data_IF_903190856166
#
_entry.id   IF_903190856166
#
_cell.length_a   1.000
_cell.length_b   1.000
_cell.length_c   1.000
_cell.angle_alpha   90.00
_cell.angle_beta   90.00
_cell.angle_gamma   90.00
#
_symmetry.space_group_name_H-M   'P 1'
#
loop_
_entity.id
_entity.type
_entity.pdbx_description
1 polymer ?
#
# COMPACT_ATOMS: atom_id res chain seq x y z
N UNK A 1 38.84 -38.73 -9.83
CA UNK A 1 40.26 -37.53 -9.41
C UNK A 1 39.30 -37.03 -7.94
N UNK A 2 40.45 -37.22 -6.95
CA UNK A 2 40.52 -36.77 -5.52
C UNK A 2 39.84 -35.34 -5.04
N UNK A 3 38.69 -35.09 -4.55
CA UNK A 3 38.49 -34.28 -3.59
C UNK A 3 39.87 -34.12 -2.32
N UNK A 4 40.03 -33.03 -2.72
CA UNK A 4 40.85 -32.71 -1.47
C UNK A 4 39.82 -32.45 -0.34
N UNK A 5 39.25 -32.74 0.88
CA UNK A 5 38.44 -31.89 1.82
C UNK A 5 39.60 -30.93 2.31
N UNK A 6 39.09 -29.82 2.45
CA UNK A 6 39.79 -28.13 2.40
C UNK A 6 39.39 -27.98 3.51
N UNK A 7 39.25 -27.87 4.92
CA UNK A 7 39.32 -26.82 5.82
C UNK A 7 38.67 -27.68 7.27
N UNK A 8 39.64 -27.76 8.59
CA UNK A 8 38.66 -28.10 9.65
C UNK A 8 37.56 -27.28 9.64
N UNK A 9 36.80 -27.78 10.32
CA UNK A 9 35.27 -27.13 10.89
C UNK A 9 35.27 -25.70 11.59
N UNK A 10 36.08 -25.41 12.12
CA UNK A 10 36.10 -24.51 12.50
C UNK A 10 37.04 -22.97 12.30
N UNK A 11 37.39 -22.67 10.74
CA UNK A 11 38.26 -21.91 9.85
C UNK A 11 37.34 -21.03 9.11
N UNK A 12 36.25 -21.72 8.71
CA UNK A 12 35.26 -20.83 7.71
C UNK A 12 34.09 -20.01 8.43
N UNK A 13 34.38 -19.18 9.07
CA UNK A 13 33.28 -18.40 9.59
C UNK A 13 33.32 -17.44 8.36
N UNK A 14 32.61 -18.10 7.07
CA UNK A 14 32.44 -16.90 5.42
C UNK A 14 32.04 -15.90 6.14
N UNK A 15 31.74 -14.55 5.95
CA UNK A 15 30.48 -13.45 5.80
C UNK A 15 29.61 -13.57 5.38
N UNK A 16 28.74 -13.22 5.81
CA UNK A 16 27.29 -13.53 4.98
C UNK A 16 27.23 -13.45 3.31
N UNK A 17 27.97 -11.69 2.71
CA UNK A 17 28.43 -11.63 1.42
C UNK A 17 28.83 -12.56 0.74
N UNK A 18 29.92 -13.32 1.50
CA UNK A 18 31.04 -14.11 1.20
C UNK A 18 29.78 -15.70 0.38
N UNK A 19 29.50 -15.71 1.79
CA UNK A 19 28.15 -17.17 1.21
C UNK A 19 27.01 -16.80 0.44
N UNK A 20 26.57 -15.61 0.07
CA UNK A 20 25.79 -15.47 -1.08
C UNK A 20 26.25 -15.58 -2.33
N UNK A 21 27.98 -15.20 -2.39
CA UNK A 21 29.06 -15.54 -3.50
C UNK A 21 29.02 -16.68 -3.75
N UNK A 22 28.92 -17.90 -3.16
CA UNK A 22 29.69 -18.83 -2.88
C UNK A 22 28.04 -19.73 -3.29
N UNK A 23 27.12 -19.30 -3.13
CA UNK A 23 25.74 -20.40 -3.57
C UNK A 23 25.27 -19.85 -5.11
N UNK A 24 25.59 -18.14 -5.39
CA UNK A 24 25.72 -17.60 -6.64
C UNK A 24 26.51 -18.52 -7.77
N UNK A 25 27.85 -18.97 -7.15
CA UNK A 25 28.13 -19.73 -7.99
C UNK A 25 28.00 -20.95 -8.17
N UNK A 26 27.67 -21.48 -7.26
CA UNK A 26 27.11 -22.86 -7.58
C UNK A 26 25.41 -23.23 -7.70
N UNK A 27 24.76 -21.96 -7.99
CA UNK A 27 23.38 -21.69 -8.71
C UNK A 27 24.28 -21.59 -10.35
N UNK A 28 25.14 -21.19 -10.96
CA UNK A 28 25.29 -21.05 -11.73
C UNK A 28 25.72 -22.50 -12.77
N UNK A 29 26.57 -22.95 -11.60
CA UNK A 29 27.11 -24.65 -11.82
C UNK A 29 25.92 -25.41 -12.05
N UNK A 30 24.93 -25.47 -10.98
CA UNK A 30 23.46 -26.17 -11.28
C UNK A 30 22.77 -25.89 -12.54
N UNK A 31 22.96 -24.82 -13.10
CA UNK A 31 22.64 -24.54 -14.15
C UNK A 31 22.80 -24.87 -15.48
N UNK A 32 24.27 -24.77 -15.09
CA UNK A 32 25.12 -25.46 -16.37
C UNK A 32 24.90 -26.97 -16.76
N UNK A 33 24.91 -27.94 -15.16
CA UNK A 33 24.66 -29.20 -15.17
C UNK A 33 22.97 -29.67 -15.65
N UNK A 34 22.18 -28.60 -15.50
CA UNK A 34 20.85 -28.78 -16.00
C UNK A 34 19.65 -29.20 -14.89
N UNK A 35 19.83 -29.01 -13.52
CA UNK A 35 20.08 -29.45 -12.60
C UNK A 35 19.03 -28.30 -11.88
N UNK A 36 17.52 -28.19 -12.55
CA UNK A 36 16.45 -27.23 -11.99
C UNK A 36 16.02 -27.43 -10.45
N UNK A 37 16.56 -28.62 -10.14
CA UNK A 37 15.62 -28.69 -8.50
C UNK A 37 17.15 -28.41 -7.54
N UNK A 38 18.18 -28.75 -8.11
CA UNK A 38 19.05 -28.03 -7.35
C UNK A 38 19.22 -26.43 -7.13
N UNK A 39 19.06 -25.92 -8.49
CA UNK A 39 19.17 -24.14 -8.81
C UNK A 39 17.91 -24.14 -7.72
N UNK A 40 16.19 -24.20 -7.96
CA UNK A 40 15.42 -24.00 -7.19
C UNK A 40 15.78 -24.15 -5.56
N UNK A 41 16.44 -25.03 -5.38
CA UNK A 41 16.57 -24.99 -3.61
C UNK A 41 17.82 -23.99 -3.32
N UNK A 42 18.78 -23.78 -3.89
CA UNK A 42 19.99 -22.50 -4.17
C UNK A 42 19.71 -20.91 -3.71
N UNK A 43 18.25 -20.91 -5.17
CA UNK A 43 17.77 -20.08 -4.76
C UNK A 43 16.97 -19.67 -3.77
N UNK A 44 16.14 -21.05 -3.00
CA UNK A 44 15.53 -20.22 -1.96
C UNK A 44 16.60 -19.74 -0.82
N UNK A 45 17.60 -20.64 -0.47
CA UNK A 45 18.96 -20.35 0.56
C UNK A 45 19.14 -19.05 0.32
N UNK A 46 19.43 -18.22 -0.86
CA UNK A 46 20.05 -16.85 -1.51
C UNK A 46 18.87 -16.32 -0.60
N UNK A 47 17.85 -16.52 -1.10
CA UNK A 47 16.91 -15.15 -0.25
C UNK A 47 16.63 -14.84 0.74
N UNK A 48 16.86 -16.56 1.57
CA UNK A 48 16.85 -16.38 2.96
C UNK A 48 17.96 -15.77 3.73
N UNK A 49 19.06 -15.86 3.37
CA UNK A 49 20.35 -15.21 3.42
C UNK A 49 20.09 -13.38 3.05
N UNK A 50 19.12 -13.31 2.32
CA UNK A 50 19.60 -11.71 1.51
C UNK A 50 18.03 -10.66 2.71
N UNK A 51 17.24 -12.15 2.92
CA UNK A 51 16.22 -11.59 4.24
C UNK A 51 17.26 -11.24 5.71
N UNK A 52 18.34 -12.24 6.26
CA UNK A 52 19.07 -12.24 6.94
C UNK A 52 19.69 -10.69 7.07
N UNK A 53 20.52 -10.51 5.64
CA UNK A 53 21.33 -9.35 5.08
C UNK A 53 20.63 -7.81 5.56
N UNK A 54 19.40 -7.93 4.93
CA UNK A 54 18.52 -7.13 4.46
C UNK A 54 18.01 -6.31 6.53
N UNK A 55 17.52 -7.76 7.45
CA UNK A 55 17.07 -7.17 8.62
C UNK A 55 18.61 -6.97 9.65
N UNK A 56 19.72 -7.39 9.36
CA UNK A 56 20.89 -6.88 10.02
C UNK A 56 21.57 -5.43 9.57
N UNK A 57 21.39 -5.00 8.10
CA UNK A 57 21.50 -3.39 8.08
C UNK A 57 20.40 -2.45 8.77
N UNK A 58 19.56 -3.20 8.90
CA UNK A 58 18.16 -2.46 9.49
C UNK A 58 18.15 -2.33 10.58
N UNK A 59 18.78 -3.27 11.15
CA UNK A 59 19.28 -3.24 12.70
C UNK A 59 20.25 -2.83 13.08
N UNK A 60 21.54 -2.53 11.89
CA UNK A 60 22.19 -1.61 12.04
C UNK A 60 22.30 -0.15 12.16
N UNK A 61 21.08 0.38 11.10
CA UNK A 61 20.77 1.68 10.79
C UNK A 61 20.30 2.25 12.17
N UNK A 62 19.27 1.36 12.62
CA UNK A 62 18.72 2.17 14.05
C UNK A 62 19.69 1.69 15.14
N UNK A 63 20.74 1.24 15.49
CA UNK A 63 21.56 1.46 16.28
C UNK A 63 22.37 2.12 16.39
N UNK A 64 22.88 2.62 15.31
CA UNK A 64 23.53 3.93 14.78
C UNK A 64 22.93 5.23 15.20
N UNK A 65 21.74 5.28 14.81
CA UNK A 65 21.14 6.01 15.28
C UNK A 65 20.77 6.50 16.32
N UNK A 66 20.35 5.27 17.59
CA UNK A 66 20.28 5.31 18.98
C UNK A 66 21.86 5.85 19.25
N UNK A 67 22.82 5.18 18.56
CA UNK A 67 24.04 5.51 19.64
C UNK A 67 24.23 6.96 19.51
N UNK A 68 24.10 7.51 17.93
CA UNK A 68 23.77 8.81 17.78
C UNK A 68 22.86 9.60 18.68
N UNK A 69 22.18 9.35 19.21
CA UNK A 69 21.11 9.97 20.12
C UNK A 69 21.84 9.72 21.91
N UNK A 70 22.42 8.93 22.30
CA UNK A 70 22.99 8.41 23.73
C UNK A 70 23.73 9.44 23.35
N UNK A 71 25.22 9.83 22.66
CA UNK A 71 26.32 10.75 22.67
C UNK A 71 25.66 12.23 22.67
N UNK A 72 24.47 12.37 21.83
CA UNK A 72 24.04 13.81 22.50
C UNK A 72 23.65 14.44 23.97
N UNK A 73 22.81 13.39 23.82
CA UNK A 73 22.43 13.06 25.41
C UNK A 73 23.21 13.41 26.69
N UNK A 74 24.69 12.61 26.35
CA UNK A 74 25.42 12.34 27.63
C UNK A 74 26.98 13.23 27.09
N UNK A 75 26.72 14.30 25.89
CA UNK A 75 27.53 15.37 25.51
C UNK A 75 26.97 16.87 25.66
N UNK A 76 26.27 16.94 26.45
CA UNK A 76 25.41 18.19 26.20
C UNK A 76 25.75 18.71 28.09
N UNK A 77 27.25 19.15 28.00
CA UNK A 77 27.41 20.27 29.54
C UNK A 77 27.44 21.63 28.44
N UNK A 78 25.73 21.82 28.96
CA UNK A 78 25.78 23.84 29.43
C UNK A 78 24.24 23.99 29.05
N UNK A 79 23.74 24.42 30.78
CA UNK A 79 23.11 25.53 30.95
C UNK A 79 21.77 24.82 31.09
N UNK A 80 20.91 24.99 32.96
CA UNK A 80 19.53 24.27 33.35
C UNK A 80 18.86 26.12 33.32
N UNK A 81 18.18 26.06 31.83
CA UNK A 81 17.05 26.93 32.09
C UNK A 81 16.12 26.03 30.79
N UNK A 82 14.53 26.29 32.02
CA UNK A 82 13.16 25.17 31.56
C UNK A 82 13.07 25.45 30.55
N UNK A 83 13.00 24.01 30.25
CA UNK A 83 12.35 23.36 28.88
C UNK A 83 11.13 22.18 29.37
N UNK A 84 9.64 22.44 29.40
CA UNK A 84 9.26 21.23 29.92
C UNK A 84 8.93 20.03 29.16
N UNK A 85 10.02 18.81 29.69
CA UNK A 85 9.79 17.57 30.01
C UNK A 85 9.40 16.92 28.25
N UNK A 86 10.51 17.01 27.44
CA UNK A 86 10.19 16.07 26.32
C UNK A 86 10.26 14.54 27.25
N UNK A 87 9.50 13.86 26.82
CA UNK A 87 9.09 12.80 26.86
C UNK A 87 10.34 11.59 26.19
N UNK A 88 11.55 11.94 26.30
CA UNK A 88 12.41 10.97 25.51
C UNK A 88 12.59 9.59 26.70
N UNK A 89 13.36 8.71 25.80
CA UNK A 89 13.08 7.36 26.37
C UNK A 89 15.08 7.50 27.85
N UNK A 90 14.74 7.21 29.12
CA UNK A 90 15.40 7.06 30.17
C UNK A 90 16.64 6.58 29.50
N UNK A 91 18.10 7.50 30.16
CA UNK A 91 18.95 6.45 29.96
C UNK A 91 19.35 5.01 29.26
N UNK A 92 18.75 4.68 30.82
CA UNK A 92 18.87 3.22 31.13
C UNK A 92 18.05 2.11 29.86
N UNK A 93 17.06 3.21 29.88
CA UNK A 93 15.87 2.56 28.57
C UNK A 93 16.80 2.27 27.08
N UNK A 94 17.96 2.84 26.97
CA UNK A 94 18.29 3.55 25.44
C UNK A 94 19.77 2.50 25.43
N UNK A 95 20.19 2.05 26.78
CA UNK A 95 21.19 1.58 27.11
C UNK A 95 20.89 0.06 26.81
N UNK A 96 19.97 -0.54 27.86
CA UNK A 96 19.19 -1.62 27.04
C UNK A 96 18.79 -1.89 26.08
N UNK A 97 18.10 -1.28 25.00
CA UNK A 97 18.07 -1.59 23.30
C UNK A 97 19.20 -1.31 23.15
N UNK A 98 20.16 -0.62 23.10
CA UNK A 98 21.53 -1.09 22.43
C UNK A 98 22.04 -2.19 22.90
N UNK A 99 22.14 -2.73 24.01
CA UNK A 99 22.16 -4.31 24.19
C UNK A 99 21.57 -5.05 23.84
N UNK A 100 20.60 -5.26 23.72
CA UNK A 100 19.20 -5.73 22.88
C UNK A 100 19.83 -6.24 21.15
N UNK A 101 20.44 -4.90 20.93
CA UNK A 101 20.51 -4.62 19.20
C UNK A 101 22.05 -4.93 18.99
N UNK A 102 23.22 -4.79 19.56
CA UNK A 102 24.42 -5.58 19.47
C UNK A 102 24.30 -7.58 19.70
N UNK A 103 23.79 -7.77 20.51
CA UNK A 103 23.30 -9.01 20.88
C UNK A 103 22.47 -9.27 19.46
N UNK A 104 21.70 -9.43 18.70
CA UNK A 104 20.95 -9.30 17.50
C UNK A 104 21.64 -9.20 16.37
N UNK A 105 22.93 -8.55 16.33
CA UNK A 105 23.68 -8.14 15.18
C UNK A 105 24.70 -9.23 14.85
N UNK A 106 25.24 -9.65 16.37
CA UNK A 106 26.10 -10.76 16.30
C UNK A 106 25.49 -11.88 15.92
N UNK A 107 24.07 -12.29 16.32
CA UNK A 107 23.70 -13.62 16.06
C UNK A 107 23.37 -13.18 14.51
N UNK A 108 22.82 -12.70 13.85
CA UNK A 108 22.60 -12.32 12.61
C UNK A 108 24.07 -12.57 11.53
N UNK A 109 25.27 -12.03 12.10
CA UNK A 109 26.27 -11.96 11.52
C UNK A 109 27.34 -13.25 11.37
N UNK A 110 26.70 -14.62 12.85
CA UNK A 110 27.64 -15.76 12.97
C UNK A 110 27.20 -16.47 11.70
N UNK A 111 25.83 -17.26 12.20
CA UNK A 111 25.10 -18.92 11.17
C UNK A 111 24.16 -17.78 10.42
N UNK A 112 23.65 -18.62 9.20
CA UNK A 112 22.89 -18.64 8.64
C UNK A 112 21.18 -19.22 9.69
N UNK A 113 20.52 -18.29 9.44
CA UNK A 113 19.02 -18.56 10.32
C UNK A 113 17.84 -19.30 9.58
N UNK A 114 17.28 -20.52 10.11
CA UNK A 114 16.10 -20.56 9.25
C UNK A 114 14.85 -18.99 8.94
N UNK A 115 14.27 -19.62 7.95
CA UNK A 115 12.97 -18.50 7.73
C UNK A 115 11.69 -18.20 9.14
N UNK A 116 11.87 -19.05 9.60
CA UNK A 116 10.69 -19.14 10.86
C UNK A 116 11.19 -18.57 11.90
N UNK A 117 12.72 -18.18 12.37
CA UNK A 117 13.30 -18.00 13.52
C UNK A 117 14.09 -16.76 13.04
N UNK A 118 13.98 -16.43 11.75
CA UNK A 118 13.87 -14.98 11.17
C UNK A 118 13.08 -14.41 11.09
N UNK A 119 12.04 -14.84 11.24
CA UNK A 119 10.81 -13.84 11.43
C UNK A 119 10.09 -13.58 12.57
N UNK A 120 9.94 -14.49 13.36
CA UNK A 120 9.58 -14.39 15.18
C UNK A 120 11.04 -14.52 15.82
N UNK A 121 12.28 -14.24 15.87
CA UNK A 121 13.16 -13.96 16.44
C UNK A 121 13.45 -12.69 16.76
N UNK A 122 13.32 -11.99 15.25
CA UNK A 122 13.61 -10.40 14.98
C UNK A 122 13.15 -9.82 14.15
N UNK A 123 12.16 -10.17 12.91
CA UNK A 123 11.31 -10.01 12.36
C UNK A 123 9.77 -8.57 12.89
N UNK A 124 9.25 -9.71 13.82
CA UNK A 124 8.05 -9.24 14.60
C UNK A 124 9.03 -8.68 15.98
N UNK A 125 10.18 -9.42 16.49
CA UNK A 125 10.76 -8.40 17.57
C UNK A 125 10.92 -7.07 17.88
N UNK A 126 11.63 -6.79 16.43
CA UNK A 126 12.28 -5.55 15.79
C UNK A 126 10.97 -4.60 14.79
N UNK A 127 9.69 -5.14 14.79
CA UNK A 127 8.73 -4.19 14.39
C UNK A 127 9.33 -3.95 12.85
N UNK A 128 9.86 -5.28 12.13
CA UNK A 128 10.01 -4.60 10.56
C UNK A 128 8.99 -5.48 9.61
N UNK A 129 7.71 -4.49 9.80
CA UNK A 129 6.98 -5.28 8.94
C UNK A 129 6.82 -5.89 7.61
N UNK A 130 7.24 -4.60 6.89
CA UNK A 130 7.59 -4.75 5.51
C UNK A 130 8.42 -6.40 5.32
N UNK A 131 9.44 -5.89 5.98
CA UNK A 131 10.44 -7.77 5.67
C UNK A 131 9.12 -8.78 5.79
N UNK A 132 8.64 -8.69 7.14
CA UNK A 132 7.72 -9.52 7.36
C UNK A 132 6.31 -9.94 6.68
N UNK A 133 6.25 -9.31 5.94
CA UNK A 133 4.93 -9.24 4.61
C UNK A 133 5.54 -9.73 3.22
N UNK A 134 7.72 -9.52 2.75
CA UNK A 134 8.07 -10.00 1.83
C UNK A 134 8.40 -11.57 2.20
N UNK A 135 8.40 -12.01 3.71
CA UNK A 135 9.10 -13.38 4.24
C UNK A 135 7.61 -14.18 4.00
N UNK A 136 6.69 -13.71 4.49
CA UNK A 136 5.58 -14.30 4.04
C UNK A 136 4.94 -15.00 2.81
N UNK A 137 5.12 -13.63 2.00
CA UNK A 137 4.76 -13.97 0.02
C UNK A 137 6.14 -14.90 -0.04
N UNK A 138 7.43 -14.57 0.34
CA UNK A 138 8.43 -15.96 -0.50
C UNK A 138 8.30 -17.33 0.68
N UNK A 139 7.30 -17.47 1.85
CA UNK A 139 6.75 -18.35 1.80
C UNK A 139 5.56 -19.29 1.83
N UNK A 140 4.75 -18.35 1.52
CA UNK A 140 3.22 -18.71 0.78
C UNK A 140 3.75 -19.35 -0.52
N UNK A 141 4.76 -19.29 -1.34
CA UNK A 141 4.87 -20.13 -1.94
C UNK A 141 5.04 -21.61 -2.42
N UNK A 142 5.00 -21.76 -1.40
CA UNK A 142 5.08 -23.09 -0.53
C UNK A 142 4.56 -24.51 -0.01
N UNK A 143 3.21 -24.07 -0.01
CA UNK A 143 2.06 -24.69 0.67
C UNK A 143 0.67 -24.13 1.11
N UNK A 144 -0.18 -24.78 0.64
CA UNK A 144 -1.61 -24.58 0.90
C UNK A 144 -2.45 -24.32 2.18
N UNK A 145 -1.92 -23.10 2.96
CA UNK A 145 -2.29 -23.56 4.19
C UNK A 145 -3.63 -22.78 4.56
N UNK A 146 -4.61 -22.69 5.36
CA UNK A 146 -5.85 -22.43 5.44
C UNK A 146 -6.07 -20.33 5.19
N UNK A 147 -6.73 -20.14 4.23
CA UNK A 147 -6.94 -19.18 3.60
C UNK A 147 -6.74 -18.06 4.01
N UNK A 148 -8.00 -18.07 5.13
CA UNK A 148 -8.47 -16.94 5.76
C UNK A 148 -8.15 -16.38 7.27
N UNK A 149 -7.38 -17.37 7.46
CA UNK A 149 -6.44 -16.89 8.78
C UNK A 149 -5.24 -15.92 8.47
N UNK A 150 -4.37 -16.47 7.06
CA UNK A 150 -3.03 -15.58 6.02
C UNK A 150 -3.88 -14.19 5.66
N UNK A 151 -4.88 -14.06 5.41
CA UNK A 151 -5.59 -12.98 4.70
C UNK A 151 -5.49 -12.10 6.16
N UNK A 152 -6.18 -12.53 7.30
CA UNK A 152 -5.92 -11.54 8.49
C UNK A 152 -4.36 -11.19 9.17
N UNK A 153 -3.62 -11.86 8.81
CA UNK A 153 -2.69 -11.67 9.39
C UNK A 153 -1.34 -10.99 8.70
N UNK A 154 -1.76 -11.16 6.94
CA UNK A 154 -1.25 -9.84 6.33
C UNK A 154 -2.27 -8.82 6.37
N UNK A 155 -3.71 -8.49 7.27
CA UNK A 155 -3.90 -6.76 6.62
C UNK A 155 -3.54 -6.71 7.95
N UNK A 156 -3.46 -7.11 9.00
CA UNK A 156 -2.90 -6.64 10.36
C UNK A 156 -0.96 -6.44 10.03
N UNK A 157 -0.55 -6.77 9.41
CA UNK A 157 0.88 -6.60 9.04
C UNK A 157 0.92 -5.14 8.42
N UNK A 158 0.25 -5.57 7.19
CA UNK A 158 -0.05 -3.87 6.53
C UNK A 158 -0.61 -2.28 7.57
N UNK A 159 -1.34 -2.92 8.44
CA UNK A 159 -1.85 -2.04 9.44
C UNK A 159 -0.65 -1.70 9.89
N UNK A 160 0.14 -2.41 10.66
CA UNK A 160 1.01 -1.94 11.71
C UNK A 160 1.69 -1.04 10.83
N UNK A 161 2.45 -1.85 9.67
CA UNK A 161 3.16 -0.81 8.80
C UNK A 161 2.86 0.41 8.16
N UNK A 162 1.55 0.78 8.44
CA UNK A 162 0.98 1.93 7.58
C UNK A 162 1.35 3.12 9.31
N UNK A 163 0.87 2.20 9.98
CA UNK A 163 0.76 3.31 11.12
C UNK A 163 2.24 3.60 11.64
N UNK A 164 3.32 2.48 11.54
CA UNK A 164 4.82 2.94 11.60
C UNK A 164 5.19 3.81 10.72
N UNK A 165 4.84 3.89 9.60
CA UNK A 165 5.09 4.75 8.48
C UNK A 165 4.49 6.07 8.98
N UNK A 166 3.34 6.43 9.07
CA UNK A 166 2.55 7.68 9.38
C UNK A 166 2.52 8.23 10.75
N UNK A 167 3.38 7.74 11.95
CA UNK A 167 3.75 8.02 12.93
C UNK A 167 5.10 8.42 13.35
N UNK A 168 6.15 7.60 12.53
CA UNK A 168 7.80 8.13 12.08
C UNK A 168 7.68 9.60 11.15
N UNK A 169 6.60 9.80 10.93
CA UNK A 169 6.43 11.42 10.31
C UNK A 169 5.66 12.13 10.58
N UNK A 170 5.32 11.94 12.67
CA UNK A 170 4.68 12.88 13.10
C UNK A 170 4.26 14.22 13.47
N UNK A 171 6.12 14.69 13.28
CA UNK A 171 6.34 16.47 13.04
C UNK A 171 5.99 16.61 11.81
N UNK A 172 6.24 16.03 10.54
CA UNK A 172 5.56 16.76 9.71
C UNK A 172 3.75 16.84 9.25
N UNK A 173 3.79 18.15 7.71
CA UNK A 173 2.58 17.91 7.36
C UNK A 173 1.75 17.12 7.24
N UNK A 174 0.48 16.87 7.72
CA UNK A 174 -0.57 15.72 7.30
C UNK A 174 -0.53 15.36 6.13
N UNK A 175 -0.01 16.28 5.19
CA UNK A 175 -0.37 15.51 4.06
C UNK A 175 1.19 14.63 3.71
N UNK A 176 2.37 15.19 3.89
CA UNK A 176 3.50 14.42 3.97
C UNK A 176 3.00 12.81 4.71
N UNK A 177 2.71 13.05 6.01
CA UNK A 177 2.63 11.11 6.30
C UNK A 177 1.28 10.87 5.50
N UNK A 178 0.58 11.46 5.19
CA UNK A 178 0.20 10.40 4.17
C UNK A 178 0.69 9.87 2.85
N UNK A 179 1.44 10.89 1.99
CA UNK A 179 2.97 10.37 1.40
C UNK A 179 3.18 9.53 1.34
N UNK A 180 4.05 9.58 2.27
CA UNK A 180 4.88 8.61 3.00
C UNK A 180 4.30 7.23 3.34
N UNK A 181 2.77 6.95 4.08
CA UNK A 181 1.73 6.15 3.66
C UNK A 181 1.59 4.92 2.49
N UNK A 182 1.06 6.04 1.56
CA UNK A 182 1.22 5.85 -0.01
C UNK A 182 2.22 5.09 -0.59
N UNK A 183 3.73 6.01 -0.40
CA UNK A 183 4.87 5.78 -1.06
C UNK A 183 5.23 3.90 -0.18
N UNK A 184 5.33 3.91 0.85
CA UNK A 184 5.04 2.53 1.20
C UNK A 184 4.67 0.87 0.54
N UNK A 185 3.02 2.20 0.39
CA UNK A 185 2.45 1.03 -0.27
C UNK A 185 2.63 0.86 -1.68
N UNK A 186 2.89 1.69 -2.27
CA UNK A 186 3.47 1.82 -3.66
C UNK A 186 4.94 0.61 -3.77
N UNK A 187 6.12 1.44 -3.18
CA UNK A 187 7.20 0.52 -3.10
C UNK A 187 7.01 -0.77 -2.70
N UNK A 188 6.47 -1.25 -1.78
CA UNK A 188 5.99 -2.62 -1.26
C UNK A 188 5.06 -3.56 -1.95
N UNK A 189 3.74 -2.73 -2.21
CA UNK A 189 2.87 -3.36 -3.69
C UNK A 189 3.49 -4.19 -4.23
N UNK A 190 4.27 -3.29 -4.83
CA UNK A 190 5.11 -3.58 -6.11
C UNK A 190 6.10 -4.67 -6.31
N UNK A 191 6.64 -4.69 -4.84
CA UNK A 191 7.49 -6.00 -4.41
C UNK A 191 7.19 -7.48 -4.32
N UNK A 192 5.33 -7.28 -4.30
CA UNK A 192 4.64 -8.30 -4.04
C UNK A 192 3.20 -8.34 -5.35
N UNK A 193 4.00 -8.72 -6.51
CA UNK A 193 3.68 -8.60 -8.15
C UNK A 193 2.25 -8.73 -7.97
N UNK A 194 1.67 -7.62 -7.85
CA UNK A 194 -0.09 -7.97 -7.64
C UNK A 194 -0.48 -9.33 -7.21
N UNK A 195 0.09 -9.93 -6.16
CA UNK A 195 -0.76 -11.10 -5.32
C UNK A 195 -1.79 -10.76 -4.58
N UNK A 196 -3.28 -10.96 -4.77
CA UNK A 196 -4.24 -10.51 -4.17
C UNK A 196 -4.07 -11.43 -2.60
N UNK A 197 -3.90 -12.33 -2.32
CA UNK A 197 -3.31 -12.45 -0.94
C UNK A 197 -2.62 -11.85 -0.30
N UNK A 198 -1.45 -11.55 -0.92
CA UNK A 198 -0.50 -10.43 0.42
C UNK A 198 -0.83 -9.28 -0.17
N UNK A 199 -1.75 -8.64 -1.08
CA UNK A 199 -2.14 -6.79 -1.60
C UNK A 199 -3.39 -7.23 -0.89
N UNK A 200 -4.11 -7.24 -0.45
CA UNK A 200 -5.66 -6.99 0.04
C UNK A 200 -5.92 -4.78 -0.10
N UNK A 201 -6.06 -5.17 -1.90
CA UNK A 201 -6.25 -3.30 -1.89
C UNK A 201 -7.48 -2.73 -1.60
N UNK A 202 -8.68 -3.37 -0.93
CA UNK A 202 -9.89 -2.81 -0.55
C UNK A 202 -9.64 -2.01 0.81
N UNK A 203 -8.77 -3.60 1.98
CA UNK A 203 -8.16 -2.88 2.97
C UNK A 203 -6.98 -1.91 3.47
N UNK A 204 -6.03 -1.60 2.27
CA UNK A 204 -5.36 -1.16 1.89
C UNK A 204 -6.35 0.33 1.43
N UNK A 205 -6.93 0.32 0.90
CA UNK A 205 -7.38 1.41 0.57
C UNK A 205 -8.40 2.17 1.64
N UNK A 206 -9.30 0.89 2.54
CA UNK A 206 -10.19 1.44 3.64
C UNK A 206 -9.24 1.91 4.98
N UNK A 207 -7.92 1.83 5.02
CA UNK A 207 -7.05 2.29 5.87
C UNK A 207 -6.46 3.33 5.60
N UNK A 208 -5.92 3.68 4.11
CA UNK A 208 -5.15 5.18 3.67
C UNK A 208 -6.49 6.29 3.49
N UNK A 209 -7.85 5.54 3.32
CA UNK A 209 -8.79 6.78 3.42
C UNK A 209 -9.43 6.82 5.17
N UNK A 210 -9.41 6.00 6.07
CA UNK A 210 -9.34 6.55 7.00
C UNK A 210 -8.25 7.36 7.78
N UNK A 211 -7.04 7.18 7.63
CA UNK A 211 -5.80 7.83 7.90
C UNK A 211 -5.67 9.34 7.14
N UNK A 212 -6.70 9.49 5.94
CA UNK A 212 -6.72 11.03 5.49
C UNK A 212 -7.88 11.61 5.55
N UNK A 213 -8.81 10.69 6.48
CA UNK A 213 -10.26 11.46 6.80
C UNK A 213 -9.48 11.90 8.28
N UNK A 214 -8.73 11.58 9.27
CA UNK A 214 -8.16 12.12 10.49
C UNK A 214 -8.61 11.24 11.50
N UNK A 215 -8.88 9.63 10.73
CA UNK A 215 -9.75 8.50 11.74
C UNK A 215 -8.53 7.96 12.59
N UNK A 216 -8.33 8.31 14.06
CA UNK A 216 -7.37 7.62 14.64
C UNK A 216 -6.61 6.58 14.25
N UNK A 217 -4.98 6.68 14.45
CA UNK A 217 -4.06 5.39 14.64
C UNK A 217 -4.41 4.54 16.00
N UNK A 218 -4.21 4.24 16.24
CA UNK A 218 -4.20 2.77 17.33
C UNK A 218 -4.56 3.56 18.88
N UNK A 219 -4.24 4.41 18.94
CA UNK A 219 -4.13 5.54 20.38
C UNK A 219 -5.05 6.29 20.66
N UNK A 220 -6.16 6.08 19.42
CA UNK A 220 -7.15 7.10 19.91
C UNK A 220 -7.52 8.98 20.62
N UNK A 221 -6.44 9.36 19.98
CA UNK A 221 -6.18 10.82 20.68
C UNK A 221 -5.56 11.54 19.43
N UNK A 222 -6.73 12.06 18.66
CA UNK A 222 -6.21 13.30 17.42
C UNK A 222 -6.69 14.47 18.47
N UNK A 223 -6.41 15.31 18.31
CA UNK A 223 -7.16 16.62 19.19
C UNK A 223 -8.16 17.05 17.74
N UNK A 224 -9.07 18.06 18.47
CA UNK A 224 -9.59 18.58 17.43
C UNK A 224 -9.05 19.51 16.50
N UNK A 225 -8.10 20.10 16.31
CA UNK A 225 -7.19 20.82 15.53
C UNK A 225 -6.36 20.34 14.82
N UNK A 226 -5.93 18.99 14.99
CA UNK A 226 -5.03 17.96 14.20
C UNK A 226 -5.88 17.73 13.09
N UNK A 227 -7.07 17.37 13.26
CA UNK A 227 -8.49 16.72 12.47
C UNK A 227 -8.69 17.46 11.43
N UNK A 228 -8.50 19.03 11.86
CA UNK A 228 -8.54 20.18 11.24
C UNK A 228 -7.78 20.85 10.19
N UNK A 229 -6.76 20.16 10.14
CA UNK A 229 -5.32 20.62 9.40
C UNK A 229 -5.23 19.13 8.77
N UNK A 230 -5.80 17.82 9.27
CA UNK A 230 -5.81 16.75 7.91
C UNK A 230 -6.98 16.99 6.96
N UNK A 231 -8.28 17.97 7.64
CA UNK A 231 -9.28 17.68 6.78
C UNK A 231 -8.70 18.28 5.22
N UNK A 232 -8.02 19.16 5.14
CA UNK A 232 -6.91 20.23 4.04
C UNK A 232 -6.41 19.63 2.95
N UNK A 233 -5.64 18.47 4.01
CA UNK A 233 -4.37 17.52 2.99
C UNK A 233 -5.84 16.64 2.96
N UNK A 234 -6.82 16.00 3.43
CA UNK A 234 -7.37 15.32 2.94
C UNK A 234 -8.19 15.45 1.31
N UNK A 235 -8.52 16.53 1.00
CA UNK A 235 -8.84 17.15 -0.28
C UNK A 235 -7.42 16.95 -1.67
N UNK A 236 -6.65 17.09 -1.24
CA UNK A 236 -5.02 16.35 -2.03
C UNK A 236 -4.78 14.98 -1.48
N UNK A 237 -5.27 14.41 -0.75
CA UNK A 237 -4.57 12.89 -0.69
C UNK A 237 -5.47 12.07 -1.51
N UNK A 238 -6.50 12.22 -2.25
CA UNK A 238 -7.39 11.08 -3.10
C UNK A 238 -7.00 11.15 -4.14
N UNK A 239 -5.87 11.90 -4.49
CA UNK A 239 -4.99 11.05 -6.16
C UNK A 239 -3.79 10.90 -5.62
N UNK A 240 -2.73 11.01 -4.64
CA UNK A 240 -2.15 10.29 -4.09
C UNK A 240 -2.17 9.24 -3.61
N UNK A 241 -3.35 8.85 -3.07
CA UNK A 241 -4.21 7.42 -2.46
C UNK A 241 -4.23 6.63 -3.68
N UNK A 242 -5.23 6.81 -4.62
CA UNK A 242 -5.52 6.26 -6.17
C UNK A 242 -4.23 6.10 -7.08
N UNK A 243 -3.19 6.63 -6.75
CA UNK A 243 -1.59 7.10 -7.82
C UNK A 243 -1.04 5.63 -6.85
N UNK A 244 -1.14 5.55 -5.60
CA UNK A 244 -0.40 4.49 -4.59
C UNK A 244 -0.74 3.09 -5.25
N UNK A 245 -2.18 3.09 -4.54
CA UNK A 245 -2.67 2.14 -5.14
C UNK A 245 -2.76 0.85 -6.38
N UNK A 246 -2.76 2.25 -7.57
CA UNK A 246 -2.73 1.99 -8.78
C UNK A 246 -1.34 1.59 -9.40
N UNK A 247 -0.02 1.74 -8.61
CA UNK A 247 0.82 1.48 -8.77
C UNK A 247 1.29 0.34 -8.61
N UNK A 248 0.83 0.01 -6.39
CA UNK A 248 0.64 -1.79 -6.23
C UNK A 248 -0.10 -2.44 -6.92
N UNK A 249 -1.01 -1.99 -7.84
CA UNK A 249 -2.06 -2.81 -8.29
C UNK A 249 -1.49 -3.47 -9.87
N UNK A 250 -0.12 -2.97 -10.22
CA UNK A 250 0.87 -2.83 -11.29
C UNK A 250 0.43 -2.23 -12.30
N UNK A 251 0.21 -1.03 -12.56
CA UNK A 251 -0.14 -0.02 -13.16
C UNK A 251 -2.15 -0.11 -13.20
N UNK A 252 -2.77 -1.20 -13.04
CA UNK A 252 -4.50 -1.22 -13.15
C UNK A 252 -5.08 -0.02 -12.54
N UNK A 253 -5.74 0.41 -13.39
CA UNK A 253 -6.66 1.74 -12.45
C UNK A 253 -7.99 1.29 -12.70
N UNK A 254 -8.07 0.14 -13.84
CA UNK A 254 -9.44 -0.54 -13.34
C UNK A 254 -9.80 -1.51 -12.45
N UNK A 255 -8.08 -2.39 -11.99
CA UNK A 255 -8.31 -2.88 -10.76
C UNK A 255 -8.64 -2.34 -9.15
N UNK A 256 -8.21 -0.87 -9.28
CA UNK A 256 -8.32 0.13 -8.49
C UNK A 256 -9.84 0.88 -8.01
N UNK A 257 -10.41 0.91 -9.64
CA UNK A 257 -11.51 0.93 -9.41
C UNK A 257 -12.49 0.17 -9.22
N UNK A 258 -12.65 -1.01 -9.59
CA UNK A 258 -13.25 -2.16 -8.96
C UNK A 258 -13.57 -2.39 -6.98
N UNK A 259 -12.28 -2.03 -6.74
CA UNK A 259 -12.03 -2.03 -5.35
C UNK A 259 -12.78 -0.58 -4.65
N UNK A 260 -12.25 0.50 -5.32
CA UNK A 260 -13.40 1.49 -4.42
C UNK A 260 -15.20 1.67 -4.68
N UNK A 261 -15.80 1.00 -6.17
CA UNK A 261 -17.15 0.94 -6.28
C UNK A 261 -18.03 -0.12 -5.23
N UNK A 262 -17.57 -1.49 -4.68
CA UNK A 262 -18.04 -1.54 -3.41
C UNK A 262 -17.78 -0.85 -1.76
N UNK A 263 -16.64 -0.73 -1.96
CA UNK A 263 -16.28 0.63 -0.78
C UNK A 263 -17.22 1.65 -0.59
N UNK A 264 -17.76 2.18 -1.68
CA UNK A 264 -18.50 3.42 -1.93
C UNK A 264 -20.00 2.91 -1.68
N UNK A 265 -20.22 1.77 -2.05
CA UNK A 265 -21.75 1.56 -2.02
C UNK A 265 -21.88 0.55 -0.91
N UNK A 266 -21.02 -0.02 0.09
CA UNK A 266 -20.89 -0.47 1.35
C UNK A 266 -21.91 0.41 2.60
N UNK A 267 -22.71 0.07 2.52
CA UNK A 267 -23.58 0.37 3.95
C UNK A 267 -22.99 0.32 4.97
N UNK A 268 -22.02 1.05 5.27
CA UNK A 268 -21.34 0.87 7.14
C UNK A 268 -22.41 0.45 8.22
N UNK A 269 -22.39 -0.80 8.43
CA UNK A 269 -23.35 -1.14 9.52
C UNK A 269 -23.14 -0.44 10.77
N UNK A 270 -24.43 -0.27 11.28
CA UNK A 270 -24.37 0.15 12.43
C UNK A 270 -23.62 -0.28 13.66
N UNK A 271 -22.49 0.26 14.10
CA UNK A 271 -22.33 0.21 15.40
C UNK A 271 -22.79 0.86 16.17
N UNK A 272 -23.71 0.34 17.05
CA UNK A 272 -25.10 1.01 17.90
C UNK A 272 -24.00 1.94 19.12
N UNK A 273 -23.56 3.33 19.39
CA UNK A 273 -22.93 4.14 19.72
C UNK A 273 -23.22 3.84 21.42
N UNK A 274 -22.86 3.86 22.43
CA UNK A 274 -22.47 3.46 24.20
C UNK A 274 -23.49 4.73 24.43
N UNK A 275 -22.95 6.23 24.01
CA UNK A 275 -23.57 7.25 24.34
C UNK A 275 -24.00 8.21 23.13
N UNK A 276 -25.01 9.09 23.45
CA UNK A 276 -25.15 10.01 22.56
C UNK A 276 -24.16 11.19 21.69
N UNK A 277 -23.42 11.39 22.62
CA UNK A 277 -21.96 12.50 22.02
C UNK A 277 -21.01 11.54 21.62
N UNK A 278 -21.47 10.04 21.96
CA UNK A 278 -20.20 8.98 20.87
C UNK A 278 -21.13 9.39 19.60
N UNK A 279 -22.26 9.25 19.24
CA UNK A 279 -23.07 9.15 18.19
C UNK A 279 -22.71 10.30 17.17
N UNK A 280 -22.90 11.65 17.60
CA UNK A 280 -22.41 12.65 16.69
C UNK A 280 -21.02 12.79 16.52
N UNK A 281 -20.33 12.38 16.96
CA UNK A 281 -18.57 12.12 17.14
C UNK A 281 -18.38 10.50 15.73
N UNK A 282 -18.92 9.60 16.00
CA UNK A 282 -19.00 8.66 15.24
C UNK A 282 -19.48 9.11 13.61
N UNK A 283 -20.60 9.63 14.15
CA UNK A 283 -21.65 10.00 12.51
C UNK A 283 -20.53 11.02 11.94
N UNK A 284 -19.99 11.97 12.46
CA UNK A 284 -18.85 13.25 11.88
C UNK A 284 -17.73 12.78 11.10
N UNK A 285 -17.29 11.09 12.03
CA UNK A 285 -16.31 10.65 11.13
C UNK A 285 -16.20 9.61 10.01
N UNK A 286 -17.71 9.08 10.05
CA UNK A 286 -18.40 8.68 9.46
C UNK A 286 -18.70 8.61 8.10
N UNK A 287 -18.87 10.45 8.19
CA UNK A 287 -19.10 11.20 7.12
C UNK A 287 -17.72 11.73 6.56
N UNK A 288 -16.55 12.11 7.29
CA UNK A 288 -15.73 12.57 6.80
C UNK A 288 -15.15 11.31 6.01
N UNK A 289 -14.95 9.46 6.91
CA UNK A 289 -14.60 8.73 5.69
C UNK A 289 -15.24 8.67 4.34
N UNK A 290 -16.52 8.39 4.38
CA UNK A 290 -17.58 8.59 3.30
C UNK A 290 -16.99 9.20 2.37
N UNK A 291 -17.04 11.18 2.59
CA UNK A 291 -16.70 12.46 1.80
C UNK A 291 -15.27 11.64 0.97
N UNK A 292 -14.10 11.41 2.16
CA UNK A 292 -12.81 11.39 1.12
C UNK A 292 -12.65 9.94 0.71
N UNK A 293 -13.78 8.73 0.85
CA UNK A 293 -13.80 7.39 -0.20
C UNK A 293 -14.20 7.81 -1.31
N UNK A 294 -15.78 8.79 -1.26
CA UNK A 294 -16.40 9.32 -2.83
C UNK A 294 -15.27 10.42 -3.69
N UNK A 295 -14.27 11.29 -2.78
CA UNK A 295 -13.17 12.03 -3.62
C UNK A 295 -12.39 11.17 -4.48
N UNK A 296 -11.93 10.05 -3.69
CA UNK A 296 -10.66 8.66 -4.40
C UNK A 296 -11.65 8.00 -5.15
N UNK A 297 -12.90 7.40 -4.73
CA UNK A 297 -13.90 7.05 -6.14
C UNK A 297 -13.56 7.62 -7.18
N UNK A 298 -14.25 9.15 -6.99
CA UNK A 298 -14.17 9.93 -8.32
C UNK A 298 -12.74 10.24 -8.87
N UNK A 299 -11.45 10.09 -8.14
CA UNK A 299 -10.40 9.94 -9.00
C UNK A 299 -9.65 8.71 -9.42
N UNK A 300 -9.81 7.88 -8.99
CA UNK A 300 -10.47 6.29 -9.64
C UNK A 300 -10.72 6.30 -10.69
N UNK A 301 -12.30 6.68 -10.74
CA UNK A 301 -12.82 6.57 -12.26
C UNK A 301 -12.24 7.64 -12.92
N UNK A 302 -12.13 8.78 -12.82
CA UNK A 302 -11.24 9.45 -13.89
C UNK A 302 -10.11 8.59 -14.56
N UNK A 303 -9.08 8.17 -13.67
CA UNK A 303 -8.04 7.42 -13.54
C UNK A 303 -8.38 6.37 -14.97
N UNK A 304 -9.57 5.78 -14.64
CA UNK A 304 -10.00 4.68 -15.46
C UNK A 304 -10.39 5.10 -16.52
N UNK A 305 -11.39 6.18 -16.88
CA UNK A 305 -11.81 6.49 -18.13
C UNK A 305 -10.92 7.13 -19.26
N UNK A 306 -9.45 7.87 -18.17
CA UNK A 306 -8.43 8.31 -19.44
C UNK A 306 -7.47 7.45 -19.87
N UNK A 307 -7.29 6.17 -19.11
CA UNK A 307 -6.96 5.01 -19.60
C UNK A 307 -7.57 4.05 -20.94
N UNK A 308 -9.41 4.00 -20.32
CA UNK A 308 -9.93 3.49 -21.59
C UNK A 308 -9.86 4.38 -22.67
N UNK A 309 -9.73 5.94 -23.01
CA UNK A 309 -9.50 6.90 -23.82
C UNK A 309 -8.28 6.92 -24.78
N UNK A 310 -7.18 6.22 -23.95
CA UNK A 310 -5.57 5.85 -23.96
C UNK A 310 -5.52 4.55 -24.64
N UNK A 311 -6.27 3.94 -24.79
CA UNK A 311 -6.35 2.93 -25.22
C UNK A 311 -7.51 2.61 -26.61
N UNK A 312 -8.66 3.50 -26.76
CA UNK A 312 -8.98 3.38 -27.69
C UNK A 312 -8.74 4.51 -28.84
N UNK A 313 -7.53 5.15 -28.37
CA UNK A 313 -7.09 6.35 -29.20
C UNK A 313 -5.81 5.14 -30.10
N UNK A 314 -5.23 4.14 -29.45
CA UNK A 314 -4.07 3.67 -29.61
C UNK A 314 -4.46 3.00 -31.24
N UNK A 315 -3.09 2.73 -32.29
CA UNK A 315 -3.16 2.39 -33.22
C UNK A 315 -3.68 0.47 -33.13
N UNK A 316 -4.86 -0.17 -34.18
CA UNK A 316 -4.79 -1.22 -34.31
C UNK A 316 -5.87 -2.02 -33.73
N UNK A 317 -6.55 -1.30 -32.61
CA UNK A 317 -7.70 -1.92 -31.62
C UNK A 317 -8.62 -1.80 -32.85
N UNK A 318 -9.15 -3.50 -32.96
CA UNK A 318 -10.48 -3.56 -34.04
C UNK A 318 -10.90 -4.44 -33.49
N UNK A 319 -12.27 -4.95 -33.75
CA UNK A 319 -13.11 -6.20 -33.27
C UNK A 319 -13.62 -5.74 -31.81
N UNK A 320 -13.42 -7.24 -31.65
CA UNK A 320 -13.90 -7.68 -30.35
C UNK A 320 -13.11 -6.60 -28.68
N UNK A 321 -11.81 -5.92 -29.27
CA UNK A 321 -11.28 -5.47 -28.08
C UNK A 321 -12.16 -3.81 -27.78
N UNK A 322 -12.42 -3.42 -29.44
CA UNK A 322 -12.93 -2.03 -29.82
C UNK A 322 -14.75 -2.15 -28.39
N UNK A 323 -15.21 -2.91 -29.05
CA UNK A 323 -16.55 -3.57 -28.12
C UNK A 323 -16.29 -3.72 -26.69
N UNK A 324 -15.52 -4.28 -25.86
CA UNK A 324 -14.64 -4.10 -24.33
C UNK A 324 -14.62 -3.04 -24.35
N UNK A 325 -13.77 -2.07 -24.72
CA UNK A 325 -13.41 -0.41 -24.67
C UNK A 325 -14.86 0.35 -24.76
N UNK A 326 -15.21 -0.10 -25.08
CA UNK A 326 -16.80 1.03 -25.11
C UNK A 326 -17.43 0.36 -24.15
N UNK A 327 -18.00 -1.03 -23.74
CA UNK A 327 -18.61 -1.52 -22.65
C UNK A 327 -17.74 -0.80 -21.31
N UNK A 328 -16.71 -0.97 -21.52
CA UNK A 328 -16.05 -0.17 -20.17
C UNK A 328 -16.25 1.12 -20.05
N UNK A 329 -16.24 1.84 -21.29
CA UNK A 329 -16.60 3.40 -21.17
C UNK A 329 -18.02 3.85 -20.48
N UNK A 330 -19.01 3.35 -20.96
CA UNK A 330 -20.13 3.20 -20.46
C UNK A 330 -20.74 3.30 -19.23
N UNK A 331 -19.64 1.71 -18.87
CA UNK A 331 -19.72 1.09 -17.74
C UNK A 331 -19.49 2.41 -16.32
N UNK A 332 -18.07 3.26 -16.99
CA UNK A 332 -17.53 4.50 -16.11
C UNK A 332 -18.25 5.22 -16.08
N UNK A 333 -18.73 5.41 -17.37
CA UNK A 333 -19.66 7.11 -17.62
C UNK A 333 -21.44 7.08 -16.36
N UNK A 334 -22.16 5.63 -16.77
CA UNK A 334 -22.70 5.48 -15.57
C UNK A 334 -22.62 5.39 -14.35
N UNK A 335 -21.01 5.01 -13.95
CA UNK A 335 -20.25 5.64 -12.54
C UNK A 335 -20.42 6.92 -12.05
N UNK A 336 -19.51 7.75 -13.26
CA UNK A 336 -19.40 8.85 -12.77
C UNK A 336 -20.66 9.56 -12.43
N UNK A 337 -21.50 9.57 -12.87
CA UNK A 337 -23.25 9.63 -13.05
C UNK A 337 -23.50 9.76 -11.80
N UNK A 338 -23.38 7.89 -11.49
CA UNK A 338 -23.96 8.12 -10.10
C UNK A 338 -22.99 8.63 -8.67
N UNK A 339 -22.03 8.36 -8.80
CA UNK A 339 -21.19 9.06 -7.59
C UNK A 339 -21.19 10.70 -8.00
N UNK A 340 -22.10 11.30 -8.57
CA UNK A 340 -22.13 12.57 -9.08
C UNK A 340 -23.22 12.65 -8.16
N UNK A 341 -24.13 12.22 -8.32
CA UNK A 341 -25.63 11.90 -7.59
C UNK A 341 -25.12 11.68 -5.81
N UNK A 342 -24.53 11.03 -5.64
CA UNK A 342 -24.28 10.26 -4.31
C UNK A 342 -23.39 12.13 -3.74
N UNK A 343 -22.60 12.20 -4.03
CA UNK A 343 -21.11 13.38 -3.96
C UNK A 343 -22.78 14.46 -3.44
N UNK A 344 -23.03 15.05 -4.47
CA UNK A 344 -24.49 15.83 -4.56
C UNK A 344 -25.08 15.94 -2.67
N UNK A 345 -25.46 15.00 -2.97
CA UNK A 345 -26.33 14.78 -1.53
C UNK A 345 -25.43 14.90 -0.41
N UNK A 346 -24.67 15.21 0.19
CA UNK A 346 -23.53 15.42 1.34
C UNK A 346 -23.58 16.76 1.46
N UNK A 347 -24.35 17.89 0.40
CA UNK A 347 -24.08 19.23 0.27
C UNK A 347 -23.15 19.99 1.32
N UNK A 348 -21.63 19.22 0.86
CA UNK A 348 -20.52 19.81 1.19
C UNK A 348 -19.76 21.19 0.30
N UNK A 349 -19.21 22.22 -0.11
CA UNK A 349 -18.64 22.79 -0.85
C UNK A 349 -17.78 22.48 -1.90
N UNK A 350 -16.46 21.25 -1.14
CA UNK A 350 -15.84 20.04 -2.30
C UNK A 350 -16.36 19.19 -2.70
N UNK A 351 -17.60 18.92 -2.39
CA UNK A 351 -18.38 18.50 -2.98
C UNK A 351 -19.20 18.94 -4.40
N UNK A 352 -19.36 19.24 -4.72
CA UNK A 352 -19.67 20.58 -5.99
C UNK A 352 -18.51 20.43 -6.48
N UNK A 353 -17.38 20.52 -6.39
CA UNK A 353 -16.46 20.46 -7.35
C UNK A 353 -15.93 19.18 -8.00
N UNK A 354 -16.31 18.33 -6.95
CA UNK A 354 -16.28 16.65 -7.48
C UNK A 354 -17.62 16.45 -8.09
N UNK A 355 -18.62 16.70 -8.01
CA UNK A 355 -19.56 16.72 -9.30
C UNK A 355 -19.11 17.14 -10.47
N UNK A 356 -18.78 18.44 -10.70
CA UNK A 356 -18.63 19.13 -11.32
C UNK A 356 -17.46 18.23 -12.45
N UNK A 357 -16.55 17.75 -11.32
CA UNK A 357 -15.48 17.13 -12.04
C UNK A 357 -15.72 15.15 -12.61
N UNK A 358 -16.78 14.31 -12.04
CA UNK A 358 -17.52 13.62 -12.64
C UNK A 358 -18.47 14.02 -13.66
N UNK A 359 -18.66 15.18 -13.39
CA UNK A 359 -20.12 15.23 -15.51
C UNK A 359 -19.03 15.82 -16.21
N UNK A 360 -17.91 15.99 -16.10
CA UNK A 360 -16.88 16.17 -16.53
C UNK A 360 -16.21 15.01 -17.74
N UNK A 361 -15.89 14.23 -16.16
CA UNK A 361 -15.02 12.73 -16.79
C UNK A 361 -16.18 12.15 -17.69
N UNK A 362 -17.88 12.19 -17.12
CA UNK A 362 -19.33 11.72 -18.09
C UNK A 362 -18.96 11.79 -19.31
N UNK A 363 -18.93 12.68 -19.36
CA UNK A 363 -18.70 13.42 -20.97
C UNK A 363 -17.66 12.74 -21.96
N UNK A 364 -16.68 12.61 -21.39
CA UNK A 364 -15.47 12.31 -21.66
C UNK A 364 -15.40 10.69 -21.91
N UNK A 365 -16.43 9.66 -20.97
CA UNK A 365 -16.43 8.57 -21.38
C UNK A 365 -16.88 8.51 -22.56
N UNK A 366 -18.50 9.37 -22.53
CA UNK A 366 -19.60 9.15 -24.19
C UNK A 366 -18.90 9.59 -25.38
N UNK A 367 -17.91 10.91 -25.47
CA UNK A 367 -17.31 10.59 -26.66
C UNK A 367 -16.31 9.46 -26.76
N UNK A 368 -15.95 8.19 -25.89
CA UNK A 368 -15.40 7.15 -26.83
C UNK A 368 -16.41 6.21 -27.58
N UNK A 369 -17.47 6.22 -27.12
CA UNK A 369 -18.83 5.74 -27.35
C UNK A 369 -19.16 6.36 -28.69
N UNK A 370 -19.33 7.28 -29.11
CA UNK A 370 -19.55 8.32 -30.18
C UNK A 370 -18.68 8.75 -30.77
N UNK A 371 -17.25 8.83 -31.34
CA UNK A 371 -16.53 9.94 -31.65
C UNK A 371 -17.14 10.53 -33.04
N UNK A 372 -17.24 11.61 -32.48
CA UNK A 372 -17.53 12.93 -33.19
C UNK A 372 -16.81 12.37 -34.82
N UNK A 373 -18.00 12.40 -35.70
CA UNK A 373 -18.45 12.21 -37.37
C UNK A 373 -16.91 12.78 -37.42
N UNK A 374 -16.55 11.83 -38.16
CA UNK A 374 -14.69 12.24 -39.28
C UNK A 374 -14.80 11.19 -40.15
N UNK A 375 -15.46 9.95 -39.80
CA UNK A 375 -14.97 8.98 -40.88
C UNK A 375 -16.57 8.52 -41.09
N UNK A 376 -17.23 7.86 -42.28
CA UNK A 376 -18.31 7.01 -42.54
C UNK A 376 -18.07 5.80 -41.94
N UNK A 377 -19.45 5.57 -41.38
CA UNK A 377 -19.58 4.75 -40.44
C UNK A 377 -20.43 3.74 -41.43
N UNK A 378 -19.48 2.77 -41.83
CA UNK A 378 -20.57 1.49 -42.63
C UNK A 378 -21.18 0.92 -41.35
N UNK A 379 -22.43 0.65 -41.23
CA UNK A 379 -22.94 -0.59 -40.68
C UNK A 379 -22.77 -0.72 -39.06
N UNK A 380 -23.78 0.04 -37.81
CA UNK A 380 -23.84 -0.60 -36.99
C UNK A 380 -24.65 -1.66 -36.34
N UNK A 381 -24.39 -2.95 -36.03
CA UNK A 381 -25.73 -3.50 -35.90
C UNK A 381 -26.34 -3.06 -34.28
N UNK A 382 -28.13 -2.98 -33.75
CA UNK A 382 -28.49 -2.51 -33.08
C UNK A 382 -28.00 -3.56 -32.10
N UNK A 383 -27.67 -3.49 -31.16
CA UNK A 383 -27.55 -4.15 -29.78
C UNK A 383 -28.33 -3.51 -28.90
N UNK A 384 -29.55 -3.88 -28.40
CA UNK A 384 -30.35 -3.69 -28.09
C UNK A 384 -30.74 -4.45 -26.53
N UNK A 385 -30.22 -3.72 -25.68
CA UNK A 385 -30.88 -4.05 -24.03
C UNK A 385 -29.42 -3.32 -22.93
N UNK A 386 -29.93 -1.65 -22.28
CA UNK A 386 -29.35 -1.49 -21.57
C UNK A 386 -29.38 0.61 -21.67
N UNK A 387 -29.58 0.74 -22.72
CA UNK A 387 -29.56 2.29 -23.11
C UNK A 387 -29.93 3.30 -22.33
N UNK A 388 -31.28 2.83 -21.88
CA UNK A 388 -32.43 3.68 -21.20
C UNK A 388 -32.37 4.52 -20.37
N UNK A 389 -30.81 5.17 -20.09
CA UNK A 389 -30.40 5.94 -19.17
C UNK A 389 -29.52 7.18 -19.71
N UNK A 390 -29.14 7.24 -20.82
CA UNK A 390 -28.29 7.46 -21.66
C UNK A 390 -29.18 8.34 -22.20
N UNK A 391 -30.48 8.09 -22.88
CA UNK A 391 -31.08 8.73 -23.80
C UNK A 391 -31.81 10.24 -23.28
N UNK A 392 -32.14 10.30 -21.58
CA UNK A 392 -32.43 11.32 -21.34
C UNK A 392 -31.53 12.51 -20.79
N UNK A 393 -30.38 12.35 -21.02
CA UNK A 393 -29.93 13.51 -21.27
C UNK A 393 -29.97 14.31 -22.57
N UNK A 394 -30.03 13.68 -23.61
CA UNK A 394 -29.95 14.12 -25.04
C UNK A 394 -31.52 14.83 -25.35
N UNK A 395 -32.46 14.70 -24.73
CA UNK A 395 -33.45 15.79 -24.78
C UNK A 395 -33.58 16.86 -24.02
N UNK A 396 -32.37 16.94 -22.83
CA UNK A 396 -32.69 18.24 -22.08
C UNK A 396 -31.41 19.18 -22.25
N UNK A 397 -31.06 18.80 -23.41
CA UNK A 397 -29.38 20.08 -24.27
C UNK A 397 -29.88 20.45 -25.31
#
# INVERSE_FOLDING_TARGET
>A
LGCRRCGSEADLILSLDDRVAVLQSAVIHARTAGDAALEARLDRVIRVLEFQDVIRKRLQERHDSLAADARRLCGGKGDPVGCPRATGPSVPALEASLSALDKALTELSEAPLELSALYNGYAQQFALWDISLRMIHFAGGCGGGDMDDRSAVVQRLWDNELLRVFEQCREDDPLKRIEAACDAVSTLGSSLHYDPDMLPLAHLAERLESLAAGLPTADGRSTAAEAAVLVEAANRSSELIVRALTAAAGGSTAAVWKVYKPLVYREQGHTVPATPMDSYRTNAAVRRVKVQLLRSAAAACMAAILDVQRAARAPGIAGDAAVALRSQAGSLACAADRLSIEVLAYRDPGCEAIARRLDAASTQAEEVLFPTRGQPSELWPVVSGSSRGIWIRQMHR
#
